data_IF_981408040403
#
_entry.id   IF_981408040403
#
_cell.length_a   1.000
_cell.length_b   1.000
_cell.length_c   1.000
_cell.angle_alpha   90.00
_cell.angle_beta   90.00
_cell.angle_gamma   90.00
#
_symmetry.space_group_name_H-M   'P 1'
#
loop_
_entity.id
_entity.type
_entity.pdbx_description
1 polymer ?
#
# COMPACT_ATOMS: atom_id res chain seq x y z
N UNK A 1 -26.32 -13.32 -1.79
CA UNK A 1 -26.38 -12.22 -1.78
C UNK A 1 -26.32 -11.07 -3.02
N UNK A 2 -26.84 -10.35 -3.73
CA UNK A 2 -26.46 -9.57 -4.79
C UNK A 2 -25.05 -8.38 -4.29
N UNK A 3 -24.08 -8.21 -5.64
CA UNK A 3 -22.78 -7.17 -5.16
C UNK A 3 -23.70 -5.85 -5.12
N UNK A 4 -23.36 -5.13 -3.84
CA UNK A 4 -23.69 -3.77 -4.04
C UNK A 4 -22.82 -2.83 -4.78
N UNK A 5 -23.59 -2.26 -5.82
CA UNK A 5 -22.70 -1.85 -7.07
C UNK A 5 -23.11 -0.60 -6.97
N UNK A 6 -22.17 0.72 -7.11
CA UNK A 6 -22.43 2.19 -6.96
C UNK A 6 -22.19 2.50 -8.71
N UNK A 7 -22.85 3.44 -9.06
CA UNK A 7 -22.37 4.06 -10.29
C UNK A 7 -21.69 5.38 -9.78
N UNK A 8 -20.30 5.38 -11.04
CA UNK A 8 -19.47 6.01 -10.53
C UNK A 8 -18.88 6.34 -11.82
N UNK A 9 -18.35 7.81 -11.77
CA UNK A 9 -17.04 8.36 -13.44
C UNK A 9 -16.48 8.48 -12.74
N UNK A 10 -15.41 7.71 -13.53
CA UNK A 10 -13.92 7.28 -12.87
C UNK A 10 -12.92 6.55 -14.48
N UNK A 11 -12.19 7.07 -14.62
CA UNK A 11 -11.09 6.66 -15.87
C UNK A 11 -10.41 5.31 -15.09
N UNK A 12 -10.41 4.70 -14.71
CA UNK A 12 -10.39 3.30 -14.19
C UNK A 12 -10.37 2.24 -15.29
N UNK A 13 -8.96 1.09 -15.58
CA UNK A 13 -9.68 0.04 -16.28
C UNK A 13 -10.55 -0.72 -15.54
N UNK A 14 -11.33 -1.92 -16.23
CA UNK A 14 -12.15 -2.75 -16.04
C UNK A 14 -12.05 -4.25 -15.07
N UNK A 15 -11.89 -4.27 -14.23
CA UNK A 15 -11.58 -5.82 -13.96
C UNK A 15 -11.64 -7.15 -14.49
N UNK A 16 -12.85 -7.22 -15.39
CA UNK A 16 -13.16 -8.16 -15.96
C UNK A 16 -12.73 -8.64 -17.45
N UNK A 17 -12.67 -6.75 -18.03
CA UNK A 17 -12.19 -6.87 -19.74
C UNK A 17 -11.02 -6.57 -19.66
N UNK A 18 -10.29 -6.05 -18.64
CA UNK A 18 -9.16 -4.67 -18.92
C UNK A 18 -8.87 -3.54 -19.51
N UNK A 19 -10.20 -3.43 -20.07
CA UNK A 19 -10.34 -1.99 -21.17
C UNK A 19 -10.84 -0.61 -20.20
N UNK A 20 -9.86 0.05 -20.55
CA UNK A 20 -10.11 0.87 -19.90
C UNK A 20 -11.89 1.54 -19.83
N UNK A 21 -12.31 2.71 -19.02
CA UNK A 21 -13.52 2.83 -19.15
C UNK A 21 -13.36 4.35 -19.52
N UNK A 22 -14.11 4.59 -20.58
CA UNK A 22 -13.73 6.08 -20.96
C UNK A 22 -14.60 6.89 -20.72
N UNK A 23 -14.12 8.25 -20.74
CA UNK A 23 -14.35 9.30 -19.90
C UNK A 23 -15.77 9.55 -20.30
N UNK A 24 -16.97 10.15 -19.29
CA UNK A 24 -18.02 10.08 -19.41
C UNK A 24 -19.18 8.40 -19.54
N UNK A 25 -18.45 7.50 -19.34
CA UNK A 25 -19.25 6.71 -19.07
C UNK A 25 -19.39 5.86 -17.52
N UNK A 26 -20.34 5.64 -17.37
CA UNK A 26 -20.88 4.65 -16.05
C UNK A 26 -20.34 3.81 -15.85
N UNK A 27 -19.67 3.30 -14.74
CA UNK A 27 -18.79 2.41 -14.18
C UNK A 27 -19.79 1.95 -13.10
N UNK A 28 -19.77 0.66 -13.03
CA UNK A 28 -20.34 -0.31 -11.55
C UNK A 28 -18.83 -0.34 -10.68
N UNK A 29 -19.32 -0.31 -9.66
CA UNK A 29 -18.28 0.07 -8.38
C UNK A 29 -18.75 -0.80 -7.27
N UNK A 30 -18.72 -2.09 -6.66
CA UNK A 30 -18.70 -2.81 -5.98
C UNK A 30 -18.29 -2.35 -4.42
N UNK A 31 -19.48 -1.72 -3.32
CA UNK A 31 -19.01 -1.09 -2.39
C UNK A 31 -17.89 -2.53 -1.12
N UNK A 32 -18.34 -3.51 -1.44
CA UNK A 32 -17.60 -4.56 -0.82
C UNK A 32 -16.47 -4.69 -0.87
N UNK A 33 -15.62 -4.95 -2.62
CA UNK A 33 -14.72 -5.45 -2.89
C UNK A 33 -13.56 -4.09 -3.60
N UNK A 34 -14.69 -3.08 -4.04
CA UNK A 34 -14.25 -1.94 -4.73
C UNK A 34 -13.99 -2.52 -6.21
N UNK A 35 -14.18 -3.59 -6.65
CA UNK A 35 -14.26 -4.06 -8.02
C UNK A 35 -14.93 -2.90 -8.88
N UNK A 36 -14.32 -2.54 -9.93
CA UNK A 36 -14.54 -1.69 -10.97
C UNK A 36 -15.16 -2.13 -12.79
N UNK A 37 -16.33 -2.37 -12.87
CA UNK A 37 -16.32 -2.85 -13.84
C UNK A 37 -17.52 -1.60 -15.12
N UNK A 38 -17.74 -2.44 -16.39
CA UNK A 38 -18.47 -2.09 -17.15
C UNK A 38 -20.41 -2.22 -16.84
N UNK A 39 -20.92 -1.44 -16.98
CA UNK A 39 -22.56 -2.04 -16.94
C UNK A 39 -22.73 -3.52 -17.75
N UNK A 40 -21.86 -3.67 -18.85
CA UNK A 40 -22.21 -4.76 -19.77
C UNK A 40 -21.48 -5.66 -19.05
N UNK A 41 -20.26 -5.74 -18.41
CA UNK A 41 -19.43 -6.69 -17.81
C UNK A 41 -19.85 -7.10 -16.64
N UNK A 42 -21.01 -6.86 -16.06
CA UNK A 42 -21.82 -7.29 -14.75
C UNK A 42 -21.78 -8.82 -14.82
N UNK A 43 -22.74 -9.00 -15.67
CA UNK A 43 -22.45 -10.66 -16.05
C UNK A 43 -21.68 -11.79 -16.24
N UNK A 44 -20.71 -11.09 -16.86
CA UNK A 44 -19.31 -11.78 -16.56
C UNK A 44 -18.55 -11.62 -15.42
N UNK A 45 -19.53 -10.95 -14.35
CA UNK A 45 -18.37 -11.09 -13.13
C UNK A 45 -18.69 -12.50 -11.76
N UNK A 46 -17.86 -13.25 -11.98
CA UNK A 46 -18.11 -14.19 -10.72
C UNK A 46 -18.84 -13.60 -9.66
N UNK A 47 -19.79 -14.42 -9.10
CA UNK A 47 -21.15 -14.51 -8.72
C UNK A 47 -20.66 -14.33 -7.08
N UNK A 48 -19.25 -14.73 -7.23
CA UNK A 48 -19.06 -14.77 -5.23
C UNK A 48 -17.86 -13.12 -5.70
N UNK A 49 -18.51 -11.98 -5.01
CA UNK A 49 -17.73 -10.85 -4.19
C UNK A 49 -17.51 -11.38 -2.60
N UNK A 50 -16.18 -11.86 -3.20
CA UNK A 50 -15.14 -12.06 -1.85
C UNK A 50 -14.30 -10.46 -1.02
N UNK A 51 -14.81 -10.49 -0.09
CA UNK A 51 -14.01 -8.97 0.48
C UNK A 51 -12.51 -9.45 -0.14
N UNK A 52 -12.20 -8.72 -1.08
CA UNK A 52 -10.89 -8.70 -1.38
C UNK A 52 -10.15 -8.02 0.09
N UNK A 53 -9.27 -8.65 0.74
CA UNK A 53 -9.12 -7.80 1.80
C UNK A 53 -8.21 -6.37 1.43
N UNK A 54 -8.79 -5.64 1.83
CA UNK A 54 -8.05 -4.29 1.15
C UNK A 54 -6.34 -3.95 1.08
N UNK A 55 -6.10 -4.43 -0.06
CA UNK A 55 -4.82 -3.64 -1.15
C UNK A 55 -5.71 -3.18 -1.69
N UNK A 56 -5.88 -1.95 -0.61
CA UNK A 56 -5.70 -0.52 -0.94
C UNK A 56 -4.48 -0.99 -1.75
N UNK A 57 -4.65 -0.22 -3.09
CA UNK A 57 -3.18 -0.13 -3.85
C UNK A 57 -2.91 0.87 -3.04
N UNK A 58 -2.42 0.51 -1.85
CA UNK A 58 -1.07 1.57 -0.93
C UNK A 58 -1.55 2.93 -1.52
N UNK A 59 -1.55 3.77 -1.14
CA UNK A 59 -1.79 5.23 -2.11
C UNK A 59 -0.33 5.74 -2.22
N UNK A 60 0.51 5.71 -2.94
CA UNK A 60 1.79 6.41 -3.59
C UNK A 60 1.46 7.89 -3.21
N UNK A 61 0.81 8.11 -2.26
CA UNK A 61 0.18 9.05 -1.90
C UNK A 61 -0.79 9.25 -0.78
N UNK A 62 -0.51 9.31 0.68
CA UNK A 62 -1.77 9.56 1.51
C UNK A 62 -1.09 10.47 2.48
N UNK A 63 -1.76 10.17 3.43
CA UNK A 63 -1.17 10.73 5.09
C UNK A 63 -0.91 9.84 5.68
N UNK A 64 0.16 10.41 7.30
CA UNK A 64 0.52 9.19 7.93
C UNK A 64 0.00 8.40 8.72
N UNK A 65 -1.49 8.61 8.99
CA UNK A 65 -2.69 8.69 9.22
C UNK A 65 -3.50 7.45 9.05
N UNK A 66 -3.32 7.10 7.44
CA UNK A 66 -3.49 5.92 6.30
C UNK A 66 -3.16 4.92 6.77
N UNK A 67 -1.74 5.02 6.93
CA UNK A 67 -0.79 3.60 7.23
C UNK A 67 -1.23 2.75 8.77
N UNK A 68 -1.71 3.59 9.87
CA UNK A 68 -1.66 3.59 11.15
C UNK A 68 -3.18 2.14 11.20
N UNK A 69 -2.52 1.17 12.01
CA UNK A 69 -4.15 0.93 12.49
C UNK A 69 -5.03 1.44 12.88
N UNK A 70 -6.31 0.94 13.21
CA UNK A 70 -7.23 1.28 13.64
C UNK A 70 -7.70 1.41 15.05
N UNK A 71 -6.51 0.61 15.65
CA UNK A 71 -6.10 0.04 17.32
C UNK A 71 -5.16 0.46 17.69
N UNK A 72 -4.75 0.39 18.90
CA UNK A 72 -3.72 1.56 19.91
C UNK A 72 -2.91 0.18 19.30
N UNK A 73 -1.00 0.83 19.02
CA UNK A 73 -1.05 2.13 19.13
C UNK A 73 -0.83 2.98 18.07
N UNK A 74 -1.80 3.01 17.15
CA UNK A 74 -1.70 3.79 15.97
C UNK A 74 -0.21 4.08 15.42
N UNK A 75 0.53 3.02 15.04
CA UNK A 75 1.82 3.52 14.73
C UNK A 75 1.69 3.15 13.30
N UNK A 76 1.88 3.44 12.27
CA UNK A 76 2.24 2.76 10.75
C UNK A 76 3.15 1.34 11.52
N UNK A 77 2.68 0.09 10.33
CA UNK A 77 3.77 -1.13 11.02
C UNK A 77 5.16 -0.88 10.24
N UNK A 78 5.49 -0.14 9.53
CA UNK A 78 6.86 0.42 8.93
C UNK A 78 7.52 1.18 9.69
N UNK A 79 6.94 2.15 10.00
CA UNK A 79 7.69 3.05 11.06
C UNK A 79 7.87 2.18 12.43
N UNK A 80 7.09 1.55 13.04
CA UNK A 80 7.51 0.85 14.47
C UNK A 80 8.84 -0.35 13.89
N UNK A 81 8.81 -1.18 12.48
CA UNK A 81 9.76 -2.33 12.25
C UNK A 81 10.80 -1.38 12.26
N UNK A 82 10.89 -0.02 11.56
CA UNK A 82 12.40 0.63 10.94
C UNK A 82 13.33 0.97 12.09
N UNK A 83 12.34 1.28 13.33
CA UNK A 83 12.36 2.04 14.46
C UNK A 83 12.98 1.05 15.13
N UNK A 84 12.59 0.13 15.62
CA UNK A 84 13.15 -1.02 15.96
C UNK A 84 14.03 -1.70 16.03
N UNK A 85 14.30 -1.65 14.54
CA UNK A 85 15.38 -2.31 13.53
C UNK A 85 17.15 -1.34 14.08
N UNK A 86 16.91 0.35 13.88
CA UNK A 86 17.01 0.91 14.42
C UNK A 86 18.09 0.92 15.48
N UNK A 87 17.18 0.88 16.77
CA UNK A 87 17.65 0.78 17.88
C UNK A 87 18.28 -1.01 18.16
N UNK A 88 17.87 -1.78 17.81
CA UNK A 88 18.66 -3.19 17.83
C UNK A 88 20.01 -3.09 17.60
N UNK A 89 20.34 -2.43 15.99
CA UNK A 89 21.87 -2.37 15.12
C UNK A 89 22.22 -1.32 15.05
N UNK A 90 21.39 0.04 14.91
CA UNK A 90 21.85 0.87 14.50
C UNK A 90 22.71 2.12 15.46
N UNK A 91 22.59 1.88 17.25
CA UNK A 91 22.87 2.78 18.05
C UNK A 91 24.45 2.73 18.15
N UNK A 92 25.42 1.69 17.44
CA UNK A 92 26.65 1.53 17.61
C UNK A 92 26.97 2.06 16.16
N UNK A 93 26.40 2.82 15.00
CA UNK A 93 26.50 2.72 14.27
C UNK A 93 27.08 4.82 13.58
N UNK A 94 28.23 4.99 12.69
CA UNK A 94 28.64 6.59 12.73
C UNK A 94 27.73 6.68 11.60
N UNK A 95 26.99 8.28 12.54
CA UNK A 95 26.32 9.00 11.35
C UNK A 95 24.88 8.44 11.00
N UNK A 96 24.38 8.03 11.82
CA UNK A 96 23.14 7.21 11.86
C UNK A 96 22.14 8.28 11.72
N UNK A 97 21.14 8.59 10.51
CA UNK A 97 20.28 9.23 9.80
C UNK A 97 20.89 10.89 9.11
N UNK A 98 22.49 10.97 9.55
CA UNK A 98 23.03 11.86 8.74
C UNK A 98 23.86 11.21 7.23
N UNK A 99 24.46 9.88 7.40
CA UNK A 99 24.72 9.13 6.24
C UNK A 99 23.57 8.68 5.07
N UNK A 100 23.47 8.46 3.68
CA UNK A 100 22.72 7.79 3.16
C UNK A 100 22.71 6.77 2.53
N UNK A 101 21.88 5.87 2.69
CA UNK A 101 21.91 4.37 2.17
C UNK A 101 21.97 4.43 0.81
N UNK A 102 21.98 3.01 0.17
CA UNK A 102 21.60 3.40 -1.30
C UNK A 102 20.15 3.33 -1.64
N UNK A 103 20.12 4.72 -2.56
CA UNK A 103 18.56 4.78 -2.63
C UNK A 103 17.82 4.26 -3.34
N UNK A 104 18.39 3.33 -4.25
CA UNK A 104 17.47 1.89 -5.28
C UNK A 104 17.14 1.39 -3.62
N UNK A 105 18.18 0.52 -3.01
CA UNK A 105 17.54 0.08 -1.95
C UNK A 105 16.19 0.60 -1.20
N UNK A 106 16.29 2.15 -0.99
CA UNK A 106 15.40 2.43 0.05
C UNK A 106 14.07 2.78 -0.80
N UNK A 107 14.32 2.49 -1.82
CA UNK A 107 13.12 2.93 -2.97
C UNK A 107 12.14 1.54 -2.58
N UNK A 108 13.17 0.46 -3.07
CA UNK A 108 12.74 -0.67 -3.18
C UNK A 108 12.36 -1.53 -1.93
N UNK A 109 12.53 -1.06 -0.61
CA UNK A 109 12.21 -1.60 0.33
C UNK A 109 10.78 -0.76 0.48
N UNK A 110 10.78 0.85 1.01
CA UNK A 110 9.89 1.35 0.88
C UNK A 110 8.26 0.89 0.37
N UNK A 111 9.01 0.35 -1.29
CA UNK A 111 8.03 0.30 -1.88
C UNK A 111 7.16 -1.70 -1.33
N UNK A 112 8.21 -2.77 -0.66
CA UNK A 112 8.03 -3.62 -0.06
C UNK A 112 7.04 -3.75 1.06
N UNK A 113 8.02 -2.99 1.93
CA UNK A 113 6.76 -2.88 2.83
C UNK A 113 5.27 -2.00 2.75
N UNK A 114 5.49 -1.20 1.98
CA UNK A 114 4.05 -0.72 1.96
C UNK A 114 3.41 -1.59 0.65
N UNK A 115 3.54 -2.70 0.76
CA UNK A 115 3.02 -3.54 -0.72
C UNK A 115 2.26 -4.74 0.51
N UNK A 116 2.79 -5.00 1.49
CA UNK A 116 3.03 -6.30 2.56
C UNK A 116 1.57 -6.03 3.25
N UNK A 117 0.81 -5.29 3.57
CA UNK A 117 -0.76 -5.16 3.99
C UNK A 117 -0.77 -5.19 5.01
N UNK A 118 0.63 -5.77 5.75
CA UNK A 118 0.25 -6.40 7.44
C UNK A 118 1.34 -7.64 7.69
N UNK A 119 1.81 -8.51 6.50
CA UNK A 119 3.03 -9.13 6.82
C UNK A 119 4.10 -8.98 6.23
N UNK A 120 4.83 -8.18 7.25
CA UNK A 120 5.78 -7.05 6.64
C UNK A 120 6.69 -8.10 6.67
N UNK A 121 7.57 -8.62 5.51
CA UNK A 121 9.30 -8.93 5.36
C UNK A 121 10.31 -8.14 5.91
N UNK A 122 10.72 -9.11 7.11
CA UNK A 122 11.84 -9.16 7.77
C UNK A 122 12.66 -7.97 7.16
N UNK A 123 12.52 -6.64 7.31
CA UNK A 123 13.49 -5.67 7.30
C UNK A 123 15.14 -5.38 7.88
N UNK A 124 15.09 -6.60 8.60
CA UNK A 124 15.93 -7.23 9.23
C UNK A 124 17.44 -7.61 7.98
N UNK A 125 16.65 -8.72 7.11
CA UNK A 125 17.71 -8.55 5.87
C UNK A 125 18.34 -7.45 5.35
N UNK A 126 18.17 -6.48 5.46
CA UNK A 126 18.98 -5.35 4.80
C UNK A 126 20.45 -4.98 5.70
N UNK A 127 21.41 -5.21 5.23
CA UNK A 127 22.04 -5.58 5.57
C UNK A 127 22.89 -4.26 6.28
N UNK A 128 22.42 -3.06 5.45
CA UNK A 128 23.09 -1.63 5.65
C UNK A 128 22.25 -0.45 6.50
N UNK A 129 22.13 -0.74 7.58
CA UNK A 129 21.25 0.37 8.40
C UNK A 129 20.98 2.03 7.75
N UNK A 130 21.80 2.45 7.12
CA UNK A 130 21.38 3.68 6.55
C UNK A 130 20.53 3.58 5.56
N UNK A 131 19.84 2.55 5.11
CA UNK A 131 18.72 1.48 4.31
C UNK A 131 17.66 1.74 4.89
N UNK A 132 17.83 1.59 6.04
CA UNK A 132 16.88 1.48 6.97
C UNK A 132 16.19 2.71 7.40
N UNK A 133 16.94 3.63 7.84
CA UNK A 133 17.07 4.74 8.14
C UNK A 133 16.68 5.93 7.09
N UNK A 134 17.01 5.59 5.70
CA UNK A 134 16.23 6.57 4.41
C UNK A 134 15.29 6.40 4.64
N UNK A 135 14.81 4.60 4.25
CA UNK A 135 13.28 3.90 4.07
C UNK A 135 12.43 4.80 5.52
N UNK A 136 12.94 4.83 6.37
CA UNK A 136 12.03 5.30 7.64
C UNK A 136 11.89 7.08 7.22
N UNK A 137 13.04 7.61 6.60
CA UNK A 137 13.26 9.34 6.09
C UNK A 137 12.34 9.31 5.32
N UNK A 138 12.43 9.16 3.95
CA UNK A 138 11.71 8.77 2.72
C UNK A 138 10.19 8.93 2.92
N UNK A 139 9.45 8.01 4.08
CA UNK A 139 8.42 7.38 4.67
C UNK A 139 7.76 9.27 5.08
N UNK A 140 8.68 9.35 5.80
CA UNK A 140 7.77 10.32 6.73
C UNK A 140 7.86 11.78 6.00
N UNK A 141 8.61 11.80 4.57
CA UNK A 141 8.65 12.84 3.90
C UNK A 141 7.51 12.94 2.60
N UNK A 142 7.36 11.61 2.41
CA UNK A 142 5.90 11.44 1.36
C UNK A 142 6.74 11.38 0.12
#
# INVERSE_FOLDING_TARGET
DPIPLLQVMRPEPCGVCGSRIRFGKAALKCRLCQLLLHPKCQEQCPSICMPRPRHQAWPHQGVIADFAPSTPPLVPALVAQCVTEVETRGLTETGLYRVPGSEQLVREWKQRLLRAGGVLPAIGTVADIHVVCGVLKDFLRG
#
